data_IF_457013546368
#
_entry.id   IF_457013546368
#
_cell.length_a   1.000
_cell.length_b   1.000
_cell.length_c   1.000
_cell.angle_alpha   90.00
_cell.angle_beta   90.00
_cell.angle_gamma   90.00
#
_symmetry.space_group_name_H-M   'P 1'
#
loop_
_entity.id
_entity.type
_entity.pdbx_description
1 polymer ?
#
# COMPACT_ATOMS: atom_id res chain seq x y z
N UNK A 1 1.66 -10.16 4.70
CA UNK A 1 0.79 -9.29 5.03
C UNK A 1 1.51 -7.89 5.51
N UNK A 2 0.18 -6.71 4.67
CA UNK A 2 0.65 -5.35 4.97
C UNK A 2 -0.44 -4.44 6.03
N UNK A 3 -0.62 -3.64 6.96
CA UNK A 3 -1.05 -2.71 7.67
C UNK A 3 -0.72 -1.26 7.12
N UNK A 4 -1.65 -0.63 7.01
CA UNK A 4 -2.52 0.96 7.44
C UNK A 4 -2.94 1.22 8.65
N UNK A 5 -3.30 2.46 8.75
CA UNK A 5 -3.84 2.54 10.19
C UNK A 5 -5.30 2.59 10.08
N UNK A 6 -6.22 2.02 9.14
CA UNK A 6 -7.37 1.44 8.88
C UNK A 6 -7.34 -0.40 8.88
N UNK A 7 -6.60 -0.71 8.86
CA UNK A 7 -6.30 -2.28 9.16
C UNK A 7 -5.11 -3.01 8.36
N UNK A 8 -5.56 -4.49 8.50
CA UNK A 8 -4.32 -5.65 7.96
C UNK A 8 -5.21 -5.22 6.53
N UNK A 9 -4.20 -5.92 5.43
CA UNK A 9 -4.81 -6.27 3.99
C UNK A 9 -3.08 -7.24 3.39
N UNK A 10 -3.66 -8.12 2.59
CA UNK A 10 -3.20 -8.91 1.63
C UNK A 10 -2.96 -8.69 0.39
N UNK A 11 -1.42 -8.64 -0.65
CA UNK A 11 -0.72 -8.64 -1.47
C UNK A 11 -0.37 -9.85 -2.28
N UNK A 12 -0.99 -10.13 -3.64
CA UNK A 12 -0.23 -11.16 -4.18
C UNK A 12 0.68 -10.72 -5.09
N UNK A 13 1.77 -12.00 -5.89
CA UNK A 13 2.00 -11.22 -7.08
C UNK A 13 2.85 -9.77 -7.09
N UNK A 14 3.37 -9.49 -5.66
CA UNK A 14 4.65 -8.77 -5.48
C UNK A 14 6.10 -9.23 -5.81
N UNK A 15 6.37 -10.28 -6.01
CA UNK A 15 7.35 -11.11 -6.70
C UNK A 15 7.56 -10.70 -8.31
N UNK A 16 6.22 -10.25 -8.99
CA UNK A 16 6.29 -10.35 -10.87
C UNK A 16 6.54 -9.26 -10.74
N UNK A 17 5.87 -7.96 -10.47
CA UNK A 17 6.05 -6.69 -10.37
C UNK A 17 7.71 -5.81 -10.67
N UNK A 18 7.78 -4.72 -11.15
CA UNK A 18 8.92 -4.47 -11.80
C UNK A 18 10.03 -4.19 -10.28
N UNK A 19 10.50 -4.67 -9.80
CA UNK A 19 11.19 -4.05 -8.66
C UNK A 19 12.27 -3.27 -8.68
N UNK A 20 11.92 -2.10 -8.36
CA UNK A 20 13.23 -0.94 -8.47
C UNK A 20 13.84 -1.54 -7.21
N UNK A 21 13.83 -0.29 -6.20
CA UNK A 21 14.52 -1.07 -4.94
C UNK A 21 13.95 -2.07 -4.31
N UNK A 22 14.29 -2.74 -3.33
CA UNK A 22 14.36 -4.35 -2.97
C UNK A 22 13.45 -3.36 -1.63
N UNK A 23 11.86 -3.22 -1.54
CA UNK A 23 11.15 -2.93 -1.03
C UNK A 23 10.23 -3.86 0.00
N UNK A 24 10.80 -5.47 -0.26
CA UNK A 24 9.74 -6.59 0.57
C UNK A 24 10.61 -6.61 2.05
N UNK A 25 10.84 -5.95 2.72
CA UNK A 25 11.59 -5.93 3.93
C UNK A 25 10.50 -5.85 5.13
N UNK A 26 10.33 -6.85 5.97
CA UNK A 26 9.42 -6.38 7.58
C UNK A 26 10.24 -5.04 7.72
N UNK A 27 9.11 -4.52 8.39
CA UNK A 27 9.33 -3.02 8.82
C UNK A 27 9.33 -1.98 7.52
N UNK A 28 9.27 -2.16 6.56
CA UNK A 28 9.53 -1.54 5.66
C UNK A 28 8.34 -0.64 5.44
N UNK A 29 8.20 0.76 5.14
CA UNK A 29 6.63 0.84 4.62
C UNK A 29 6.78 1.54 3.14
N UNK A 30 5.68 0.55 2.31
CA UNK A 30 5.71 0.80 0.88
C UNK A 30 4.49 1.26 0.39
N UNK A 31 4.57 1.89 -0.71
CA UNK A 31 3.02 2.04 -1.49
C UNK A 31 2.63 1.26 -2.28
N UNK A 32 1.79 0.44 -2.24
CA UNK A 32 1.13 -0.61 -3.55
C UNK A 32 0.03 0.35 -4.28
N UNK A 33 0.15 -0.15 -5.67
CA UNK A 33 -0.70 0.30 -6.61
C UNK A 33 -0.85 -1.79 -7.17
N UNK A 34 -1.85 -1.47 -6.95
CA UNK A 34 -2.95 -3.35 -8.03
C UNK A 34 -4.56 -2.87 -7.65
N UNK A 35 -4.97 -4.47 -8.42
CA UNK A 35 -6.35 -4.68 -8.60
C UNK A 35 -7.31 -5.22 -7.27
N UNK A 36 -8.08 -4.64 -7.02
CA UNK A 36 -8.80 -5.29 -6.12
C UNK A 36 -9.20 -6.39 -6.18
N UNK A 37 -9.39 -7.84 -5.28
CA UNK A 37 -10.15 -9.29 -6.03
C UNK A 37 -11.40 -9.21 -4.61
N UNK A 38 -10.90 -9.09 -3.42
CA UNK A 38 -11.84 -9.02 -2.46
C UNK A 38 -11.80 -8.14 -1.37
N UNK A 39 -12.85 -7.74 -0.63
CA UNK A 39 -12.95 -6.92 0.60
C UNK A 39 -12.90 -7.35 1.52
N UNK A 40 -13.54 -8.27 2.06
CA UNK A 40 -14.14 -9.49 3.28
C UNK A 40 -13.96 -10.45 3.01
N UNK A 41 -13.58 -11.19 4.05
CA UNK A 41 -13.13 -10.91 5.05
C UNK A 41 -11.94 -9.69 5.61
N UNK A 42 -10.88 -9.57 4.92
CA UNK A 42 -9.99 -9.21 4.65
C UNK A 42 -9.72 -8.53 3.26
N UNK A 43 -9.10 -7.14 2.89
CA UNK A 43 -8.90 -6.57 1.54
C UNK A 43 -7.77 -7.46 1.00
N UNK A 44 -8.02 -8.03 -0.35
CA UNK A 44 -6.86 -8.80 -1.67
C UNK A 44 -6.49 -8.14 -2.33
N UNK A 45 -5.12 -7.87 -2.23
CA UNK A 45 -4.28 -6.88 -4.10
C UNK A 45 -3.78 -7.83 -4.70
N UNK A 46 -3.79 -7.79 -6.34
CA UNK A 46 -3.16 -8.25 -6.94
C UNK A 46 -1.94 -7.21 -7.57
N UNK A 47 -1.17 -7.04 -6.90
CA UNK A 47 -0.04 -6.09 -7.15
C UNK A 47 0.46 -5.78 -9.06
N UNK A 48 0.44 -4.40 -9.00
CA UNK A 48 0.85 -3.95 -10.22
C UNK A 48 1.76 -2.99 -9.81
N UNK A 49 2.21 -2.64 -9.06
CA UNK A 49 3.43 -1.52 -8.64
C UNK A 49 3.67 -1.69 -7.15
N UNK A 50 4.84 -1.68 -7.12
CA UNK A 50 5.34 -1.36 -5.22
C UNK A 50 6.89 -0.82 -4.90
N UNK A 51 6.21 0.27 -4.19
CA UNK A 51 7.35 1.15 -4.14
C UNK A 51 7.67 1.47 -2.75
N UNK A 52 9.37 1.31 -2.31
CA UNK A 52 9.84 1.56 -0.87
C UNK A 52 9.59 3.30 -0.64
N UNK A 53 9.28 3.97 0.67
CA UNK A 53 8.60 4.77 0.73
C UNK A 53 9.17 4.80 2.11
N UNK A 54 10.55 3.93 2.72
CA UNK A 54 10.71 4.11 4.10
C UNK A 54 11.65 5.56 4.15
N UNK A 55 12.61 5.87 3.52
CA UNK A 55 13.40 6.61 3.70
C UNK A 55 13.10 8.00 3.70
N UNK A 56 11.28 8.63 3.89
CA UNK A 56 10.83 9.68 4.36
C UNK A 56 9.70 9.20 5.14
N UNK A 57 9.71 9.75 6.36
CA UNK A 57 8.63 9.50 7.39
C UNK A 57 7.65 10.37 7.35
N UNK A 58 7.63 11.26 7.07
CA UNK A 58 6.30 12.29 6.04
C UNK A 58 5.28 11.33 5.69
N UNK A 59 6.05 10.27 4.62
CA UNK A 59 5.12 9.47 4.12
C UNK A 59 4.15 8.65 4.15
N UNK A 60 4.26 8.26 5.80
CA UNK A 60 3.53 7.55 6.51
C UNK A 60 3.05 7.88 7.18
N UNK A 61 3.24 9.03 8.26
CA UNK A 61 2.38 10.28 9.02
C UNK A 61 1.31 10.94 8.21
N UNK A 62 1.33 10.97 6.93
CA UNK A 62 0.45 12.35 6.09
C UNK A 62 -0.40 11.14 5.44
N UNK A 63 -0.21 9.65 4.99
CA UNK A 63 -1.06 8.69 4.10
C UNK A 63 -2.82 8.59 4.67
N UNK A 64 -2.72 8.86 5.92
CA UNK A 64 -4.59 8.94 6.71
C UNK A 64 -4.83 10.45 5.52
N UNK A 65 -4.15 11.57 6.41
CA UNK A 65 -4.72 13.48 5.54
C UNK A 65 -4.65 12.84 4.29
N UNK A 66 -3.80 12.73 3.59
CA UNK A 66 -3.72 12.31 1.61
C UNK A 66 -4.90 11.48 1.37
N UNK A 67 -5.29 10.20 2.07
CA UNK A 67 -6.41 9.26 1.98
C UNK A 67 -8.13 10.43 2.05
N UNK A 68 -8.28 11.18 3.14
CA UNK A 68 -9.31 12.17 3.52
C UNK A 68 -9.01 12.88 2.45
N UNK A 69 -8.39 13.84 2.06
CA UNK A 69 -8.21 14.92 1.15
C UNK A 69 -8.40 14.52 -0.31
N UNK A 70 -8.29 13.54 -0.31
CA UNK A 70 -8.47 12.63 -1.86
C UNK A 70 -9.78 12.28 -1.62
N UNK A 71 -10.61 11.84 -0.85
CA UNK A 71 -12.17 11.19 -0.52
C UNK A 71 -12.91 12.65 -0.79
N UNK A 72 -12.67 13.74 0.14
CA UNK A 72 -13.17 14.90 -0.14
C UNK A 72 -13.43 15.68 -1.42
N UNK A 73 -12.04 15.41 -2.24
CA UNK A 73 -12.10 15.90 -3.58
C UNK A 73 -13.04 15.13 -5.38
N UNK A 74 -13.57 14.28 -4.81
CA UNK A 74 -14.18 13.07 -5.78
C UNK A 74 -15.35 13.49 -5.62
N UNK A 75 -16.23 14.20 -6.37
CA UNK A 75 -17.45 14.19 -6.42
C UNK A 75 -18.52 12.72 -6.25
#
# INVERSE_FOLDING_TARGET
>A
MFRDDSGAFTVRGAERVPQGRPCLRAGSYVMVMGFVHTCTPEPLLQAVKMTDLSSNPINKMMWSLEVEDLQNSIP
#
